data_IF_772908815985
#
_entry.id   IF_772908815985
#
_cell.length_a   1.000
_cell.length_b   1.000
_cell.length_c   1.000
_cell.angle_alpha   90.00
_cell.angle_beta   90.00
_cell.angle_gamma   90.00
#
_symmetry.space_group_name_H-M   'P 1'
#
loop_
_entity.id
_entity.type
_entity.pdbx_description
1 polymer ?
#
# COMPACT_ATOMS: atom_id res chain seq x y z
N UNK A 1 12.79 14.47 -23.26
CA UNK A 1 12.38 14.33 -22.28
C UNK A 1 12.94 15.17 -21.11
N UNK A 2 12.39 16.41 -20.57
CA UNK A 2 12.49 17.49 -19.71
C UNK A 2 13.23 16.80 -18.55
N UNK A 3 13.71 17.20 -18.07
CA UNK A 3 13.71 17.14 -16.12
C UNK A 3 12.59 17.27 -15.17
N UNK A 4 11.26 18.14 -15.76
CA UNK A 4 10.34 18.32 -15.05
C UNK A 4 9.19 17.34 -15.48
N UNK A 5 9.66 16.82 -16.80
CA UNK A 5 8.18 15.81 -17.25
C UNK A 5 9.23 14.77 -16.79
N UNK A 6 10.14 14.14 -16.55
CA UNK A 6 10.36 12.90 -15.75
C UNK A 6 9.91 13.32 -14.24
N UNK A 7 10.39 13.99 -13.88
CA UNK A 7 9.83 14.40 -12.68
C UNK A 7 8.38 14.10 -12.04
N UNK A 8 7.33 14.52 -12.77
CA UNK A 8 5.65 14.35 -12.82
C UNK A 8 5.62 13.29 -13.37
N UNK A 9 6.51 12.64 -13.79
CA UNK A 9 5.92 11.08 -14.34
C UNK A 9 6.07 10.14 -13.27
N UNK A 10 7.60 10.52 -12.86
CA UNK A 10 8.01 9.52 -11.27
C UNK A 10 7.34 9.53 -10.43
N UNK A 11 6.22 11.06 -9.81
CA UNK A 11 5.58 11.94 -8.83
C UNK A 11 4.28 10.86 -8.68
N UNK A 12 3.55 10.45 -10.48
CA UNK A 12 3.12 9.99 -10.90
C UNK A 12 2.63 8.53 -10.48
N UNK A 13 3.70 7.82 -10.97
CA UNK A 13 3.55 6.44 -11.14
C UNK A 13 3.98 6.51 -9.21
N UNK A 14 4.57 6.72 -8.78
CA UNK A 14 4.49 6.42 -7.03
C UNK A 14 2.60 6.73 -6.58
N UNK A 15 2.07 7.78 -7.05
CA UNK A 15 1.14 8.40 -6.12
C UNK A 15 0.04 6.80 -7.17
N UNK A 16 -0.05 5.87 -7.97
CA UNK A 16 -0.56 5.25 -8.61
C UNK A 16 -0.14 3.88 -7.58
N UNK A 17 1.02 3.78 -7.18
CA UNK A 17 1.24 2.95 -6.76
C UNK A 17 1.11 2.61 -5.48
N UNK A 18 0.65 3.79 -4.40
CA UNK A 18 0.16 4.32 -3.34
C UNK A 18 -1.46 4.05 -2.90
N UNK A 19 -1.94 4.53 -4.41
CA UNK A 19 -3.61 4.59 -4.99
C UNK A 19 -3.83 2.99 -4.52
N UNK A 20 -3.35 2.11 -5.73
CA UNK A 20 -3.28 0.95 -5.79
C UNK A 20 -3.52 -0.27 -4.53
N UNK A 21 -2.38 0.35 -3.80
CA UNK A 21 -2.07 -0.35 -2.24
C UNK A 21 -3.27 -0.36 -1.71
N UNK A 22 -4.26 1.44 -1.32
CA UNK A 22 -5.37 1.63 -0.64
C UNK A 22 -6.36 1.02 -1.07
N UNK A 23 -6.31 1.15 -2.21
CA UNK A 23 -8.02 0.87 -3.12
C UNK A 23 -7.69 -0.91 -2.52
N UNK A 24 -6.66 -1.60 -3.07
CA UNK A 24 -6.53 -3.64 -2.65
C UNK A 24 -6.78 -3.55 -0.78
N UNK A 25 -6.43 -2.77 -0.33
CA UNK A 25 -6.68 -2.78 0.66
C UNK A 25 -7.78 -2.81 1.32
N UNK A 26 -8.52 -1.60 1.46
CA UNK A 26 -9.85 -1.45 1.41
C UNK A 26 -10.84 -2.66 0.50
N UNK A 27 -10.41 -2.89 -0.27
CA UNK A 27 -11.59 -4.18 -1.34
C UNK A 27 -11.08 -5.44 -0.31
N UNK A 28 -9.89 -5.59 0.50
CA UNK A 28 -9.71 -6.55 0.87
C UNK A 28 -10.18 -6.69 2.41
N UNK A 29 -10.53 -6.14 3.46
CA UNK A 29 -11.19 -5.30 4.36
C UNK A 29 -12.41 -5.30 4.12
N UNK A 30 -12.63 -4.86 3.08
CA UNK A 30 -14.92 -5.03 2.93
C UNK A 30 -15.03 -6.42 2.76
N UNK A 31 -13.86 -7.39 2.41
CA UNK A 31 -14.54 -8.67 1.59
C UNK A 31 -14.19 -9.66 2.65
N UNK A 32 -13.18 -9.42 3.78
CA UNK A 32 -12.84 -10.14 4.89
C UNK A 32 -13.08 -9.80 6.17
N UNK A 33 -12.86 -8.08 6.47
CA UNK A 33 -12.87 -7.72 7.73
C UNK A 33 -14.33 -6.93 8.28
N UNK A 34 -15.55 -7.29 7.54
CA UNK A 34 -16.63 -6.91 8.06
C UNK A 34 -16.61 -7.71 8.90
N UNK A 35 -16.94 -7.29 10.17
CA UNK A 35 -17.09 -8.16 11.87
C UNK A 35 -18.64 -8.76 11.58
N UNK A 36 -19.25 -9.03 12.84
CA UNK A 36 -20.32 -9.42 12.66
C UNK A 36 -21.15 -8.56 12.97
N UNK A 37 -20.60 -7.05 13.72
CA UNK A 37 -21.62 -5.99 13.84
C UNK A 37 -22.28 -5.49 12.79
N UNK A 38 -21.98 -6.32 11.29
CA UNK A 38 -22.17 -5.41 9.91
C UNK A 38 -23.39 -6.03 9.51
N UNK A 39 -23.37 -7.39 9.89
CA UNK A 39 -24.45 -8.63 9.83
C UNK A 39 -24.13 -9.28 8.26
N UNK A 40 -22.95 -9.20 7.93
CA UNK A 40 -21.88 -9.80 6.70
C UNK A 40 -21.19 -10.92 6.90
N UNK A 41 -21.96 -12.13 6.37
CA UNK A 41 -21.18 -13.49 6.75
C UNK A 41 -19.55 -13.12 6.52
N UNK A 42 -18.99 -13.46 7.34
CA UNK A 42 -17.56 -13.72 6.86
C UNK A 42 -17.64 -14.82 5.62
N UNK A 43 -16.88 -14.75 4.66
CA UNK A 43 -16.92 -16.22 3.61
C UNK A 43 -15.99 -17.24 4.05
N UNK A 44 -15.89 -17.77 4.65
CA UNK A 44 -15.70 -18.41 5.87
C UNK A 44 -14.25 -19.65 4.77
N UNK A 45 -14.12 -19.05 3.69
CA UNK A 45 -12.51 -19.43 3.18
C UNK A 45 -11.15 -19.02 3.68
N UNK A 46 -11.05 -19.93 5.24
CA UNK A 46 -9.90 -19.61 5.66
C UNK A 46 -8.57 -20.00 5.08
N UNK A 47 -8.65 -20.60 4.12
CA UNK A 47 -7.32 -20.71 2.84
C UNK A 47 -7.24 -19.64 1.59
N UNK A 48 -8.54 -18.84 1.38
CA UNK A 48 -8.43 -17.72 0.30
C UNK A 48 -7.72 -16.58 1.08
N UNK A 49 -8.48 -16.18 2.28
CA UNK A 49 -7.66 -15.05 2.93
C UNK A 49 -6.14 -15.29 3.56
N UNK A 50 -5.72 -16.21 3.71
CA UNK A 50 -4.60 -16.46 3.82
C UNK A 50 -3.65 -16.27 2.18
N UNK A 51 -4.25 -16.80 1.40
CA UNK A 51 -3.48 -16.77 0.27
C UNK A 51 -3.42 -15.51 -0.27
N UNK A 52 -4.50 -14.95 0.03
CA UNK A 52 -4.88 -12.93 -0.67
C UNK A 52 -3.56 -12.31 0.36
N UNK A 53 -3.56 -12.66 2.03
CA UNK A 53 -2.78 -12.12 2.41
C UNK A 53 -1.39 -11.88 1.79
N UNK A 54 -0.96 -13.53 1.24
CA UNK A 54 0.59 -13.70 0.64
C UNK A 54 0.51 -12.86 -0.34
N UNK A 55 -0.34 -12.81 -1.08
CA UNK A 55 -0.31 -12.34 -2.33
C UNK A 55 -0.15 -10.55 -2.14
N UNK A 56 -0.75 -9.46 -0.85
CA UNK A 56 -0.90 -8.46 -0.96
C UNK A 56 0.14 -8.38 -0.23
N UNK A 57 0.96 -8.80 0.74
CA UNK A 57 2.30 -9.21 1.07
C UNK A 57 3.26 -8.84 0.05
N UNK A 58 3.36 -9.80 -0.80
CA UNK A 58 4.03 -9.80 -1.86
C UNK A 58 4.28 -8.38 -2.55
N UNK A 59 2.80 -8.17 -2.82
CA UNK A 59 2.53 -6.65 -3.44
C UNK A 59 2.87 -5.42 -2.65
N UNK A 60 3.09 -5.36 -1.23
CA UNK A 60 3.31 -4.11 -0.06
C UNK A 60 5.02 -4.51 -0.67
N UNK A 61 6.09 -5.25 -0.71
CA UNK A 61 7.14 -5.41 -1.21
C UNK A 61 7.39 -5.01 -2.21
N UNK A 62 6.94 -5.26 -3.10
CA UNK A 62 7.20 -4.49 -4.75
C UNK A 62 6.79 -3.15 -4.50
N UNK A 63 5.82 -2.41 -4.16
CA UNK A 63 5.48 -1.34 -3.99
C UNK A 63 6.42 -0.38 -3.12
N UNK A 64 7.18 -0.62 -1.89
CA UNK A 64 7.92 -0.40 -1.32
C UNK A 64 9.20 -0.87 -2.14
N UNK A 65 9.53 -1.44 -2.55
CA UNK A 65 10.86 -1.40 -3.56
C UNK A 65 10.78 -0.10 -4.53
N UNK A 66 9.42 -0.20 -5.39
CA UNK A 66 9.29 0.89 -6.51
C UNK A 66 9.43 1.95 -6.01
N UNK A 67 8.76 2.29 -4.72
CA UNK A 67 8.52 3.65 -4.04
C UNK A 67 9.63 3.90 -3.82
N UNK A 68 10.80 3.57 -2.66
CA UNK A 68 12.28 3.56 -2.59
C UNK A 68 13.29 3.81 -3.93
N UNK A 69 12.48 3.22 -4.75
CA UNK A 69 13.84 3.47 -6.37
C UNK A 69 13.24 4.80 -6.73
N UNK A 70 11.76 5.19 -6.99
CA UNK A 70 11.84 6.44 -7.12
C UNK A 70 11.97 7.35 -6.42
N UNK A 71 11.87 7.30 -5.06
CA UNK A 71 12.67 8.03 -4.14
C UNK A 71 14.17 8.74 -4.18
N UNK A 72 14.66 7.69 -4.58
CA UNK A 72 16.47 7.51 -5.01
C UNK A 72 16.29 8.90 -6.11
N UNK A 73 15.70 8.29 -7.33
CA UNK A 73 15.87 9.34 -8.52
C UNK A 73 15.00 10.48 -8.39
N UNK A 74 14.35 10.62 -8.04
CA UNK A 74 13.72 12.24 -7.51
C UNK A 74 14.85 13.37 -6.52
N UNK A 75 15.00 12.35 -5.82
CA UNK A 75 16.35 13.51 -5.12
C UNK A 75 17.17 13.39 -5.38
N UNK A 76 18.14 12.69 -6.53
CA UNK A 76 19.48 13.54 -7.31
C UNK A 76 19.17 14.07 -8.17
N UNK A 77 17.31 14.24 -8.96
CA UNK A 77 17.09 15.03 -10.11
C UNK A 77 16.60 16.47 -9.39
N UNK A 78 15.86 16.50 -8.31
CA UNK A 78 15.50 17.69 -7.67
C UNK A 78 16.32 18.62 -6.28
N UNK A 79 17.61 17.84 -6.39
CA UNK A 79 18.88 18.72 -5.67
C UNK A 79 18.31 19.55 -4.84
N UNK A 80 18.07 20.66 -4.83
CA UNK A 80 17.51 21.96 -4.01
C UNK A 80 16.43 21.18 -3.43
N UNK A 81 15.41 21.18 -3.71
CA UNK A 81 14.21 20.46 -3.07
C UNK A 81 14.29 19.17 -2.39
N UNK A 82 15.76 18.67 -2.52
CA UNK A 82 15.31 16.87 -1.73
C UNK A 82 14.58 17.00 -0.14
N UNK A 83 14.96 17.64 0.45
CA UNK A 83 14.06 17.99 1.21
C UNK A 83 12.67 17.76 1.89
N UNK A 84 12.40 18.53 0.55
CA UNK A 84 10.54 18.43 0.41
C UNK A 84 9.88 17.10 -0.25
N UNK A 85 10.82 16.57 -1.51
CA UNK A 85 10.75 15.19 -1.36
C UNK A 85 11.07 14.01 -0.55
N UNK A 86 11.97 14.18 0.27
CA UNK A 86 11.85 13.83 1.51
C UNK A 86 10.93 13.47 2.55
N UNK A 87 10.44 14.70 3.38
CA UNK A 87 8.77 14.93 3.85
C UNK A 87 7.39 14.15 2.77
N UNK A 88 7.80 14.29 1.51
CA UNK A 88 6.62 13.41 1.15
C UNK A 88 6.59 12.27 1.10
N UNK A 89 8.07 11.71 0.80
CA UNK A 89 7.96 9.90 0.65
C UNK A 89 8.12 9.45 1.74
N UNK A 90 8.68 10.21 2.66
CA UNK A 90 7.73 9.59 3.76
C UNK A 90 6.64 9.35 4.59
N UNK A 91 5.99 10.58 3.90
CA UNK A 91 4.53 10.54 4.46
C UNK A 91 3.38 9.30 3.10
N UNK A 92 4.23 9.33 2.38
CA UNK A 92 3.52 8.29 1.12
C UNK A 92 4.14 6.31 2.20
N UNK A 93 5.26 6.22 2.56
CA UNK A 93 5.59 4.99 3.07
C UNK A 93 4.59 5.29 4.07
N UNK A 94 4.32 5.86 5.04
CA UNK A 94 3.33 6.00 6.16
C UNK A 94 1.97 5.31 5.91
N UNK A 95 1.85 5.75 4.90
CA UNK A 95 0.49 5.51 3.83
C UNK A 95 0.44 3.68 3.91
N UNK A 96 1.68 3.08 3.32
CA UNK A 96 2.38 1.60 2.94
C UNK A 96 1.69 1.13 4.24
N UNK A 97 2.49 1.99 5.34
CA UNK A 97 2.60 0.83 6.53
C UNK A 97 1.03 0.88 6.96
N UNK A 98 0.42 2.17 7.20
CA UNK A 98 -0.80 2.20 7.37
C UNK A 98 -1.73 0.79 6.99
N UNK A 99 -1.98 0.93 5.56
CA UNK A 99 -2.53 -0.58 4.78
C UNK A 99 -2.64 -1.60 5.05
N UNK A 100 -1.01 -1.88 5.43
CA UNK A 100 -0.36 -3.11 5.42
C UNK A 100 -0.94 -3.36 6.86
N UNK A 101 -0.51 -2.76 8.33
CA UNK A 101 -1.58 -2.89 9.38
C UNK A 101 -2.77 -3.32 9.21
N UNK A 102 -3.26 -2.58 8.50
CA UNK A 102 -4.93 -2.58 8.63
C UNK A 102 -5.18 -4.37 7.99
N UNK A 103 -4.47 -4.65 7.22
CA UNK A 103 -4.72 -5.92 6.24
C UNK A 103 -4.53 -7.20 7.12
N UNK A 104 -3.20 -6.81 7.79
CA UNK A 104 -2.73 -7.61 8.90
C UNK A 104 -3.68 -8.13 10.18
N UNK A 105 -4.44 -6.67 10.53
CA UNK A 105 -5.49 -6.66 11.62
C UNK A 105 -6.54 -7.80 11.29
N UNK A 106 -7.28 -7.57 10.05
CA UNK A 106 -8.33 -7.93 9.42
C UNK A 106 -8.05 -9.68 9.49
N UNK A 107 -6.66 -10.38 8.69
CA UNK A 107 -6.85 -11.65 8.69
C UNK A 107 -6.17 -11.92 10.39
N UNK A 108 -5.26 -11.51 11.23
CA UNK A 108 -5.71 -12.13 12.35
C UNK A 108 -6.75 -12.27 13.45
N UNK A 109 -8.11 -11.35 13.09
CA UNK A 109 -9.39 -11.33 13.18
C UNK A 109 -9.95 -13.07 12.43
N UNK A 110 -9.41 -12.80 10.77
CA UNK A 110 -10.42 -13.92 10.17
C UNK A 110 -9.72 -15.25 10.49
N UNK A 111 -8.18 -15.31 11.32
CA UNK A 111 -7.36 -16.80 11.61
C UNK A 111 -8.07 -16.71 12.73
N UNK A 112 -8.97 -15.95 13.99
CA UNK A 112 -8.76 -16.00 15.49
C UNK A 112 -10.36 -16.52 15.57
N UNK A 113 -11.04 -17.13 14.66
CA UNK A 113 -12.10 -17.34 14.55
C UNK A 113 -13.25 -16.90 15.72
N UNK A 114 -13.43 -15.50 15.89
CA UNK A 114 -13.78 -14.43 16.68
C UNK A 114 -14.21 -13.38 15.87
#
# INVERSE_FOLDING_TARGET
MSKEEISKQLELYSNSIIAFIAVQSLIFCYNFGTSEFFNCILKNTKGLSVFLAGIFFFAYVLAWIAHYRIFKMLKELNGEYSQIVKSAYIGKFIAICVFFILQMVVIGYAISGK
#
